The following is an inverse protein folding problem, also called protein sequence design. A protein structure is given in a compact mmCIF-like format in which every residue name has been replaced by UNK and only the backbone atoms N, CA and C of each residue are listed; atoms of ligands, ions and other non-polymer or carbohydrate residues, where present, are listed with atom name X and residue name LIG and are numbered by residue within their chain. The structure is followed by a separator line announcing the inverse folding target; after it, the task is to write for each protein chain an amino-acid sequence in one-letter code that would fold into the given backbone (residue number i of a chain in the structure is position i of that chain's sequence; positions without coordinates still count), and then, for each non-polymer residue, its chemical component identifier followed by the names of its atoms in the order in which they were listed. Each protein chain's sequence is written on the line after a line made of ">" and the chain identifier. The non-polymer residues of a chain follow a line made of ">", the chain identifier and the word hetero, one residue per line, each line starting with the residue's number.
data_IF_396399188095
#
_entry.id   IF_396399188095
#
_cell.length_a   1.000
_cell.length_b   1.000
_cell.length_c   1.000
_cell.angle_alpha   90.00
_cell.angle_beta   90.00
_cell.angle_gamma   90.00
#
_symmetry.space_group_name_H-M   'P 1'
#
loop_
_entity.id
_entity.type
_entity.pdbx_description
1 polymer ?
#
# COMPACT_ATOMS: atom_id res chain seq x y z
N UNK A 1 -33.80 63.87 -4.55
CA UNK A 1 -34.62 62.64 -5.39
C UNK A 1 -33.63 61.65 -5.65
N UNK A 2 -34.24 60.25 -5.19
CA UNK A 2 -34.41 58.67 -5.62
C UNK A 2 -32.76 58.02 -5.69
N UNK A 3 -32.11 57.02 -5.21
CA UNK A 3 -31.68 56.13 -5.06
C UNK A 3 -30.54 56.08 -5.34
N UNK A 4 -29.54 55.00 -5.05
CA UNK A 4 -30.10 53.11 -4.58
C UNK A 4 -29.03 52.82 -3.87
N UNK A 5 -29.24 51.66 -3.06
CA UNK A 5 -28.11 51.16 -2.37
C UNK A 5 -27.89 50.10 -3.15
N UNK A 6 -26.49 49.21 -3.29
CA UNK A 6 -26.48 48.21 -3.24
C UNK A 6 -25.12 47.76 -2.70
N UNK A 7 -24.98 46.54 -1.86
CA UNK A 7 -24.52 46.02 -0.94
C UNK A 7 -24.15 44.89 -2.09
N UNK A 8 -22.73 45.27 -2.22
CA UNK A 8 -22.15 43.37 -2.55
C UNK A 8 -21.30 42.86 -1.54
N UNK A 9 -22.16 41.75 -0.85
CA UNK A 9 -21.07 40.99 0.06
C UNK A 9 -20.63 39.67 -0.67
N UNK A 10 -18.91 39.69 -0.75
CA UNK A 10 -18.53 38.61 -1.16
C UNK A 10 -18.26 37.35 -0.07
N UNK A 11 -19.27 37.23 0.14
CA UNK A 11 -19.01 35.65 0.49
C UNK A 11 -18.14 34.76 -0.33
N UNK A 12 -16.97 34.61 -0.17
CA UNK A 12 -16.28 33.33 -0.16
C UNK A 12 -16.27 32.29 0.40
N UNK A 13 -17.00 31.30 -0.05
CA UNK A 13 -17.37 30.35 0.60
C UNK A 13 -15.89 29.05 0.27
N UNK A 14 -15.60 28.93 1.83
CA UNK A 14 -14.74 28.02 2.51
C UNK A 14 -14.74 26.66 1.48
N UNK A 15 -14.10 26.52 0.39
CA UNK A 15 -14.02 25.01 -0.60
C UNK A 15 -13.41 24.09 0.48
N UNK A 16 -13.63 23.55 1.16
CA UNK A 16 -13.10 22.32 2.02
C UNK A 16 -12.78 20.92 0.77
N UNK A 17 -11.75 21.23 1.00
CA UNK A 17 -11.33 19.31 0.21
C UNK A 17 -11.30 18.53 1.28
N UNK A 18 -12.97 17.78 1.24
CA UNK A 18 -14.05 16.87 2.27
C UNK A 18 -13.20 15.98 0.72
N UNK A 19 -12.36 14.94 0.73
CA UNK A 19 -11.88 14.04 0.07
C UNK A 19 -12.90 12.90 0.71
N UNK A 20 -13.88 12.90 0.13
CA UNK A 20 -14.79 12.37 0.31
C UNK A 20 -14.44 10.79 -0.57
N UNK A 21 -14.21 9.86 -0.02
CA UNK A 21 -13.37 8.39 -0.82
C UNK A 21 -14.94 7.91 -1.49
N UNK A 22 -15.33 8.32 -1.92
CA UNK A 22 -16.68 7.41 -2.50
C UNK A 22 -16.50 6.65 -3.45
N UNK A 23 -15.25 5.84 -3.55
CA UNK A 23 -14.57 4.70 -4.53
C UNK A 23 -15.17 3.89 -3.57
N UNK A 24 -16.34 2.63 -3.57
CA UNK A 24 -16.26 1.48 -2.99
C UNK A 24 -14.90 0.60 -2.61
N UNK A 25 -14.63 0.34 -1.71
CA UNK A 25 -14.01 -0.56 -1.23
C UNK A 25 -13.55 -1.68 -2.20
N UNK A 26 -12.56 -1.78 -2.94
CA UNK A 26 -12.17 -2.60 -3.81
C UNK A 26 -12.20 -4.08 -3.48
N UNK A 27 -11.76 -4.35 -2.29
CA UNK A 27 -12.05 -5.67 -1.71
C UNK A 27 -13.51 -6.03 -1.71
N UNK A 28 -14.58 -5.55 -1.64
CA UNK A 28 -16.33 -5.58 -1.97
C UNK A 28 -16.35 -6.22 -3.52
N UNK A 29 -15.78 -5.46 -4.41
CA UNK A 29 -15.84 -6.15 -6.22
C UNK A 29 -15.05 -7.42 -5.86
N UNK A 30 -14.10 -7.62 -5.31
CA UNK A 30 -13.65 -9.02 -5.72
C UNK A 30 -13.96 -10.43 -5.03
N UNK A 31 -14.99 -9.76 -3.86
CA UNK A 31 -16.03 -11.15 -3.40
C UNK A 31 -17.58 -10.93 -3.59
N UNK A 32 -18.17 -9.86 -4.53
CA UNK A 32 -18.89 -9.78 -5.24
C UNK A 32 -18.99 -10.76 -6.84
N UNK A 33 -17.63 -10.59 -7.33
CA UNK A 33 -17.94 -11.21 -8.43
C UNK A 33 -17.39 -12.64 -8.12
N UNK A 34 -17.02 -13.43 -7.14
CA UNK A 34 -16.68 -14.42 -6.88
C UNK A 34 -15.17 -14.79 -6.31
N UNK A 35 -14.47 -13.74 -6.73
CA UNK A 35 -12.85 -13.98 -6.51
C UNK A 35 -12.81 -13.78 -5.59
N UNK A 36 -12.10 -15.29 -4.80
CA UNK A 36 -11.83 -15.43 -3.44
C UNK A 36 -9.88 -15.09 -3.52
N UNK A 37 -9.80 -13.89 -3.54
CA UNK A 37 -8.72 -13.07 -3.50
C UNK A 37 -8.44 -12.84 -2.18
N UNK A 38 -7.26 -14.25 -1.26
CA UNK A 38 -6.53 -14.16 -0.19
C UNK A 38 -6.02 -12.66 0.66
N UNK A 39 -6.57 -12.29 1.68
CA UNK A 39 -6.13 -11.32 2.42
C UNK A 39 -5.22 -11.53 3.59
N UNK A 40 -3.81 -10.80 3.73
CA UNK A 40 -3.11 -11.42 4.18
C UNK A 40 -3.25 -10.38 5.58
N UNK A 41 -3.04 -10.34 6.78
CA UNK A 41 -3.21 -9.44 7.64
C UNK A 41 -1.88 -8.63 8.23
N UNK A 42 -1.87 -7.56 8.80
CA UNK A 42 -0.40 -7.40 9.64
C UNK A 42 -0.53 -8.12 10.91
N UNK A 43 0.58 -8.60 11.16
CA UNK A 43 1.00 -9.12 12.45
C UNK A 43 0.00 -8.67 13.70
N UNK A 44 -0.43 -9.30 14.97
CA UNK A 44 -0.55 -8.47 15.80
C UNK A 44 0.01 -7.95 16.87
N UNK A 45 1.03 -8.35 17.01
CA UNK A 45 2.45 -7.31 17.58
C UNK A 45 3.53 -6.80 16.50
N UNK A 46 3.39 -5.43 16.82
CA UNK A 46 4.67 -5.01 16.28
C UNK A 46 6.14 -5.78 16.23
N UNK A 47 6.64 -5.66 15.01
CA UNK A 47 7.90 -6.54 15.28
C UNK A 47 9.17 -6.19 15.86
N UNK A 48 9.10 -4.53 16.10
CA UNK A 48 9.91 -3.57 16.50
C UNK A 48 9.77 -3.72 18.43
N UNK A 49 8.58 -3.93 18.56
CA UNK A 49 8.61 -3.82 20.10
C UNK A 49 9.35 -5.37 20.74
N UNK A 50 9.53 -6.36 20.11
CA UNK A 50 10.46 -7.20 20.66
C UNK A 50 11.93 -6.47 20.63
N UNK A 51 12.91 -5.87 20.14
CA UNK A 51 13.77 -5.05 20.02
C UNK A 51 13.93 -3.73 21.34
N UNK A 52 12.87 -3.01 21.96
CA UNK A 52 12.56 -1.76 22.85
C UNK A 52 13.86 -1.92 23.91
N UNK A 53 14.51 -2.88 23.83
CA UNK A 53 15.16 -3.13 25.17
C UNK A 53 16.72 -3.04 24.77
N UNK A 54 17.16 -3.12 23.21
CA UNK A 54 18.43 -3.64 22.86
C UNK A 54 18.68 -2.59 21.91
N UNK A 55 19.86 -1.95 21.58
CA UNK A 55 20.43 -1.22 20.92
C UNK A 55 19.76 -1.29 19.41
N UNK A 56 19.31 -2.07 19.33
CA UNK A 56 18.71 -2.39 17.85
C UNK A 56 17.39 -1.63 17.79
N UNK A 57 16.99 -1.21 18.79
CA UNK A 57 15.48 -0.54 18.82
C UNK A 57 15.03 0.32 18.28
N UNK A 58 16.17 1.63 18.11
CA UNK A 58 15.49 2.76 17.42
C UNK A 58 15.82 2.75 16.11
N UNK A 59 16.98 1.63 15.14
CA UNK A 59 17.11 1.24 14.29
C UNK A 59 15.51 0.63 13.55
N UNK A 60 15.03 -0.27 14.55
CA UNK A 60 14.08 -1.12 14.14
C UNK A 60 12.82 -0.17 13.77
N UNK A 61 12.60 1.04 14.51
CA UNK A 61 11.58 2.23 14.61
C UNK A 61 11.76 3.26 13.15
N UNK A 62 13.05 3.44 13.26
CA UNK A 62 13.62 3.77 11.44
C UNK A 62 13.41 3.10 10.42
N UNK A 63 13.44 2.14 10.87
CA UNK A 63 13.29 0.92 9.33
C UNK A 63 11.53 0.92 9.42
N UNK A 64 10.67 0.79 10.37
CA UNK A 64 9.66 1.04 10.42
C UNK A 64 8.91 2.12 9.72
N UNK A 65 9.18 2.90 10.05
CA UNK A 65 8.88 4.33 9.58
C UNK A 65 9.19 4.43 7.88
N UNK A 66 10.23 4.20 7.61
CA UNK A 66 11.03 3.75 5.95
C UNK A 66 10.15 2.94 5.17
N UNK A 67 9.49 1.64 5.91
CA UNK A 67 8.68 0.88 5.14
C UNK A 67 7.34 1.42 5.11
N UNK A 68 6.81 1.50 6.01
CA UNK A 68 5.52 2.28 6.19
C UNK A 68 5.15 3.53 5.17
N UNK A 69 6.48 4.88 5.02
CA UNK A 69 6.29 5.81 3.74
C UNK A 69 6.40 5.07 2.76
N UNK A 70 7.32 4.30 2.17
CA UNK A 70 7.32 3.23 1.08
C UNK A 70 6.10 2.49 0.78
N UNK A 71 5.19 1.87 2.15
CA UNK A 71 4.42 0.88 1.12
C UNK A 71 2.82 1.81 1.11
N UNK A 72 3.32 3.16 1.59
CA UNK A 72 1.52 4.11 1.30
C UNK A 72 1.97 4.90 0.48
N UNK A 73 3.28 5.09 -0.23
CA UNK A 73 3.74 5.57 -1.36
C UNK A 73 3.43 5.10 -2.75
N UNK A 74 2.67 3.57 -2.73
CA UNK A 74 2.76 2.63 -3.49
C UNK A 74 1.03 3.23 -4.59
N UNK A 75 1.36 3.01 -5.67
CA UNK A 75 0.22 3.50 -6.83
C UNK A 75 -0.02 2.14 -7.53
N UNK A 76 -1.09 2.36 -8.16
CA UNK A 76 -1.32 1.44 -9.09
C UNK A 76 -0.73 1.52 -10.28
N UNK A 77 -0.02 0.05 -11.01
CA UNK A 77 1.05 0.14 -11.92
C UNK A 77 2.23 0.13 -11.64
N UNK A 78 2.72 0.40 -10.07
CA UNK A 78 4.38 0.21 -9.48
C UNK A 78 4.29 -1.29 -9.59
N UNK A 79 5.71 -1.47 -9.62
CA UNK A 79 6.60 -3.01 -9.49
C UNK A 79 6.77 -3.13 -8.04
N UNK A 80 6.47 -4.15 -6.96
CA UNK A 80 7.30 -4.09 -6.15
C UNK A 80 8.47 -5.35 -6.01
N UNK A 81 9.41 -5.30 -5.51
CA UNK A 81 10.52 -6.67 -5.09
C UNK A 81 9.78 -7.07 -3.92
N UNK A 82 9.06 -8.78 -4.35
CA UNK A 82 8.37 -9.17 -2.87
C UNK A 82 10.23 -10.62 -2.68
N UNK A 83 10.35 -10.82 -1.34
CA UNK A 83 11.19 -11.94 -1.19
C UNK A 83 12.89 -11.82 -1.28
N UNK A 84 13.42 -11.46 -0.84
CA UNK A 84 14.67 -10.86 -0.63
C UNK A 84 15.05 -9.89 -0.96
N UNK A 85 13.87 -8.81 -0.64
CA UNK A 85 14.19 -7.03 -0.78
C UNK A 85 13.19 -6.35 -0.94
N UNK A 86 11.74 -6.52 0.32
CA UNK A 86 11.16 -5.69 -0.08
C UNK A 86 11.33 -4.43 0.29
N UNK A 87 11.14 -3.11 -0.36
CA UNK A 87 11.12 -1.40 -0.57
C UNK A 87 12.59 -1.63 -1.58
N UNK A 88 13.40 -2.64 -2.01
CA UNK A 88 14.33 -2.40 -2.85
C UNK A 88 14.09 -2.29 -4.48
N UNK A 89 14.69 -1.52 -5.32
CA UNK A 89 14.69 -1.19 -6.77
C UNK A 89 14.42 -2.87 -7.52
N UNK A 90 13.45 -2.76 -8.40
CA UNK A 90 12.49 -3.92 -8.68
C UNK A 90 13.99 -4.06 -10.51
N UNK A 91 14.98 -4.86 -9.64
CA UNK A 91 15.62 -5.17 -10.73
C UNK A 91 16.40 -6.72 -10.83
N UNK A 92 17.23 -7.17 -11.40
CA UNK A 92 17.62 -8.43 -11.85
C UNK A 92 17.66 -9.21 -10.49
N UNK A 93 17.79 -8.75 -8.99
CA UNK A 93 18.13 -9.47 -7.92
C UNK A 93 16.85 -9.58 -7.47
N UNK A 94 16.01 -9.59 -7.90
CA UNK A 94 14.34 -9.26 -7.27
C UNK A 94 13.93 -11.10 -7.73
N UNK A 95 13.98 -11.72 -6.78
CA UNK A 95 13.55 -13.27 -6.78
C UNK A 95 12.27 -12.83 -7.22
N UNK A 96 10.97 -12.47 -6.56
CA UNK A 96 9.82 -12.26 -7.11
C UNK A 96 9.47 -11.02 -6.97
N UNK A 97 8.92 -10.55 -8.19
CA UNK A 97 8.07 -9.35 -8.40
C UNK A 97 6.40 -9.24 -8.06
N UNK A 98 6.09 -8.16 -7.91
CA UNK A 98 4.58 -8.29 -7.84
C UNK A 98 4.32 -6.76 -8.29
N UNK A 99 3.26 -6.43 -9.45
CA UNK A 99 2.47 -5.20 -9.75
C UNK A 99 1.62 -5.30 -9.12
N UNK A 100 1.33 -3.86 -8.43
CA UNK A 100 0.61 -3.19 -7.69
C UNK A 100 -0.72 -2.79 -8.56
N UNK A 101 -2.15 -4.15 -8.37
CA UNK A 101 -3.05 -3.67 -8.95
C UNK A 101 -4.46 -3.40 -8.09
N UNK A 102 -4.33 -2.95 -7.05
CA UNK A 102 -5.28 -1.86 -6.88
C UNK A 102 -4.87 -1.49 -5.19
N UNK A 103 -5.14 -0.45 -5.02
CA UNK A 103 -4.53 0.41 -3.22
C UNK A 103 -5.94 1.06 -2.64
N UNK A 104 -6.57 0.03 -1.56
CA UNK A 104 -8.09 0.34 -0.38
C UNK A 104 -7.13 1.27 0.44
N UNK A 105 -8.21 1.67 1.43
CA UNK A 105 -8.00 2.33 2.55
C UNK A 105 -6.60 1.95 3.42
N UNK A 106 -6.51 0.54 3.50
CA UNK A 106 -5.59 0.36 4.76
C UNK A 106 -4.81 -1.70 4.11
N UNK A 107 -4.78 -0.84 2.48
CA UNK A 107 -4.48 -2.28 1.97
C UNK A 107 -4.63 -2.18 0.37
N UNK A 108 -3.42 -3.00 0.47
CA UNK A 108 -2.88 -3.23 -1.54
C UNK A 108 -3.09 -4.59 -2.01
N UNK A 109 -3.38 -4.36 -2.78
CA UNK A 109 -3.89 -5.67 -3.75
C UNK A 109 -2.57 -6.00 -4.83
N UNK A 110 -1.79 -7.11 -4.53
CA UNK A 110 -0.83 -7.39 -5.55
C UNK A 110 -0.90 -8.43 -6.20
N UNK A 111 -0.47 -8.23 -7.88
CA UNK A 111 -0.06 -9.48 -8.13
C UNK A 111 1.16 -9.82 -8.42
N UNK A 112 1.15 -11.21 -8.18
CA UNK A 112 2.25 -11.84 -7.70
C UNK A 112 2.65 -13.05 -8.39
N UNK A 113 3.83 -12.48 -9.60
CA UNK A 113 4.16 -13.12 -10.45
C UNK A 113 5.74 -13.93 -10.55
N UNK A 114 5.65 -15.43 -10.16
CA UNK A 114 6.35 -16.10 -9.53
C UNK A 114 7.37 -16.53 -11.01
N UNK A 115 6.57 -17.14 -11.68
CA UNK A 115 7.31 -17.01 -13.47
C UNK A 115 8.20 -15.81 -13.98
N UNK A 116 9.38 -16.05 -14.80
CA UNK A 116 9.94 -14.79 -15.39
C UNK A 116 8.77 -14.33 -16.85
N UNK A 117 9.16 -12.77 -16.81
CA UNK A 117 8.89 -12.24 -17.84
C UNK A 117 8.96 -13.02 -19.19
N UNK A 118 9.82 -13.45 -19.69
CA UNK A 118 9.84 -14.44 -21.03
C UNK A 118 8.84 -15.71 -20.83
N UNK A 119 8.78 -16.19 -20.05
CA UNK A 119 8.41 -17.99 -19.34
C UNK A 119 7.07 -17.82 -20.62
N UNK A 120 7.12 -19.12 -20.87
CA UNK A 120 5.20 -19.34 -21.34
C UNK A 120 4.35 -19.49 -19.90
N UNK A 121 4.86 -19.75 -19.11
CA UNK A 121 4.31 -19.71 -17.96
C UNK A 121 3.73 -18.52 -16.98
N UNK A 122 4.45 -17.25 -17.36
CA UNK A 122 4.52 -16.08 -16.87
C UNK A 122 2.79 -15.31 -16.49
N UNK A 123 1.76 -16.15 -17.44
CA UNK A 123 0.20 -15.88 -17.82
C UNK A 123 -0.39 -16.60 -16.61
N UNK A 124 0.18 -17.86 -16.41
CA UNK A 124 -0.74 -19.23 -15.77
C UNK A 124 -0.39 -19.46 -14.71
N UNK A 125 0.84 -18.71 -14.01
CA UNK A 125 0.99 -18.58 -12.50
C UNK A 125 1.00 -17.81 -11.98
N UNK A 126 0.19 -16.89 -12.07
CA UNK A 126 -0.10 -15.42 -11.80
C UNK A 126 -1.57 -15.57 -10.44
N UNK A 127 -1.03 -14.74 -9.53
CA UNK A 127 -1.93 -14.83 -8.31
C UNK A 127 -2.30 -13.45 -7.45
N UNK A 128 -3.68 -13.73 -7.06
CA UNK A 128 -3.79 -12.30 -6.09
C UNK A 128 -3.27 -12.31 -5.22
N UNK A 129 -3.41 -11.64 -4.14
CA UNK A 129 -3.25 -11.44 -2.14
C UNK A 129 -3.69 -9.80 -2.24
N UNK A 130 -4.53 -9.48 -1.74
CA UNK A 130 -4.41 -8.39 -0.93
C UNK A 130 -3.65 -8.55 0.58
N UNK A 131 -3.18 -7.34 0.79
CA UNK A 131 -2.05 -6.95 2.40
C UNK A 131 -2.21 -5.95 2.78
N UNK A 132 -2.69 -5.89 4.47
CA UNK A 132 -2.90 -5.19 5.22
C UNK A 132 -1.99 -3.81 4.97
N UNK A 133 -1.58 -2.80 4.88
CA UNK A 133 -0.53 -2.15 5.03
C UNK A 133 0.57 -2.42 6.15
N UNK A 134 0.14 -2.41 7.37
CA UNK A 134 1.26 -3.44 8.01
C UNK A 134 1.49 -4.66 8.27
N UNK A 135 1.10 -5.62 7.24
CA UNK A 135 1.43 -6.68 6.48
C UNK A 135 2.63 -6.55 5.81
N UNK A 136 2.76 -5.78 4.94
CA UNK A 136 3.81 -5.42 4.27
C UNK A 136 5.05 -4.14 5.03
N UNK A 137 4.36 -3.77 5.76
CA UNK A 137 5.39 -3.04 6.99
C UNK A 137 6.03 -4.23 7.68
N UNK A 138 5.51 -4.71 7.79
CA UNK A 138 6.47 -6.07 8.51
C UNK A 138 7.16 -6.86 7.99
N UNK A 139 7.04 -6.91 6.45
CA UNK A 139 7.83 -7.57 5.61
C UNK A 139 9.07 -7.21 5.10
N UNK A 140 9.14 -5.71 5.20
CA UNK A 140 9.86 -4.68 5.23
C UNK A 140 11.39 -4.57 6.02
N UNK A 141 10.48 -5.17 7.58
CA UNK A 141 11.10 -5.33 8.33
C UNK A 141 11.90 -6.61 8.72
N UNK A 142 11.15 -7.86 8.19
CA UNK A 142 11.33 -9.00 8.35
C UNK A 142 13.04 -9.37 7.33
N UNK A 143 12.63 -8.70 5.90
CA UNK A 143 13.59 -8.78 4.83
C UNK A 143 15.29 -7.88 5.71
N UNK A 144 15.22 -6.86 6.87
CA UNK A 144 15.83 -6.06 7.52
C UNK A 144 16.63 -6.77 8.40
N UNK A 145 15.96 -8.24 9.05
CA UNK A 145 17.00 -8.81 9.86
C UNK A 145 16.17 -8.42 10.82
N UNK A 146 14.65 -7.45 11.49
CA UNK A 146 13.90 -7.07 12.77
C UNK A 146 13.38 -8.20 13.09
#
# INVERSE_FOLDING_TARGET
>A
MKRMWVVSGLMLSVVGCSRIETRPNPQDEDTLFGSQVPYVKAPPVDRCSSHKKSAAGASCEDARYLGTEYTRRLAVGDEVCLEGGYGDDVGPSCKARAAVIDTGPNGVKLEIRSAKPDSRWFNSEMRHAWYEEGALVDLYLAERGY
#
